data_IF_203489611010
#
_entry.id   IF_203489611010
#
_cell.length_a   1.000
_cell.length_b   1.000
_cell.length_c   1.000
_cell.angle_alpha   90.00
_cell.angle_beta   90.00
_cell.angle_gamma   90.00
#
_symmetry.space_group_name_H-M   'P 1'
#
loop_
_entity.id
_entity.type
_entity.pdbx_description
1 polymer ?
#
# COMPACT_ATOMS: atom_id res chain seq x y z
N UNK A 1 28.92 -12.36 11.99
CA UNK A 1 27.28 -12.88 11.99
C UNK A 1 26.24 -12.14 12.15
N UNK A 2 26.06 -11.81 10.57
CA UNK A 2 24.52 -10.70 10.30
C UNK A 2 23.31 -11.10 11.14
N UNK A 3 22.84 -10.71 12.30
CA UNK A 3 21.37 -10.85 12.94
C UNK A 3 20.65 -10.54 11.86
N UNK A 4 19.53 -11.20 11.25
CA UNK A 4 18.31 -11.07 10.59
C UNK A 4 17.50 -10.09 11.02
N UNK A 5 17.72 -8.70 10.40
CA UNK A 5 16.53 -7.72 10.72
C UNK A 5 15.34 -8.21 10.45
N UNK A 6 14.97 -8.91 11.52
CA UNK A 6 13.54 -8.78 11.81
C UNK A 6 12.96 -8.34 13.08
N UNK A 7 12.59 -7.14 12.62
CA UNK A 7 12.25 -6.10 14.00
C UNK A 7 10.54 -6.80 14.50
N UNK A 8 11.04 -7.74 16.05
CA UNK A 8 9.95 -7.98 16.04
C UNK A 8 8.53 -7.49 16.49
N UNK A 9 8.80 -5.89 15.88
CA UNK A 9 7.32 -5.01 16.43
C UNK A 9 7.06 -4.50 14.69
N UNK A 10 7.15 -5.46 13.79
CA UNK A 10 6.81 -4.88 12.00
C UNK A 10 5.60 -5.53 11.90
N UNK A 11 4.82 -6.40 12.69
CA UNK A 11 3.39 -6.13 12.52
C UNK A 11 2.47 -5.56 12.76
N UNK A 12 1.72 -5.40 11.50
CA UNK A 12 0.85 -4.42 10.82
C UNK A 12 -0.78 -4.96 11.96
N UNK A 13 -0.61 -4.14 12.89
CA UNK A 13 -1.85 -4.36 13.66
C UNK A 13 -2.92 -3.42 13.43
N UNK A 14 -2.63 -2.60 12.93
CA UNK A 14 -3.94 -1.34 12.55
C UNK A 14 -4.45 -1.56 10.88
N UNK A 15 -4.96 -0.97 10.19
CA UNK A 15 -5.57 0.01 9.17
C UNK A 15 -4.53 0.99 8.74
N UNK A 16 -4.63 1.40 9.67
CA UNK A 16 -3.73 2.87 9.68
C UNK A 16 -1.88 2.45 9.14
N UNK A 17 -1.55 1.58 10.08
CA UNK A 17 -0.36 0.99 9.95
C UNK A 17 -0.38 0.35 8.30
N UNK A 18 -1.14 -0.40 7.86
CA UNK A 18 -1.28 -0.87 6.50
C UNK A 18 -1.63 0.27 5.54
N UNK A 19 -1.87 1.27 5.77
CA UNK A 19 -2.12 2.75 4.75
C UNK A 19 -1.04 2.89 4.88
N UNK A 20 -0.14 3.43 6.13
CA UNK A 20 1.08 3.88 5.55
C UNK A 20 1.90 3.10 4.99
N UNK A 21 2.23 1.97 4.94
CA UNK A 21 3.01 0.81 4.92
C UNK A 21 2.62 0.56 3.33
N UNK A 22 1.47 0.83 2.56
CA UNK A 22 1.00 1.08 1.36
C UNK A 22 1.49 2.18 0.47
N UNK A 23 1.08 3.13 1.17
CA UNK A 23 2.21 4.45 0.68
C UNK A 23 3.34 4.99 0.71
N UNK A 24 4.14 4.02 1.44
CA UNK A 24 5.51 4.18 1.13
C UNK A 24 5.84 2.92 0.48
N UNK A 25 5.50 2.33 0.20
CA UNK A 25 5.84 0.96 -0.82
C UNK A 25 5.33 1.28 -2.14
N UNK A 26 4.01 2.47 -2.27
CA UNK A 26 3.76 2.71 -3.88
C UNK A 26 4.90 3.66 -4.26
N UNK A 27 4.79 4.84 -3.33
CA UNK A 27 6.31 5.50 -3.97
C UNK A 27 7.47 5.14 -3.73
N UNK A 28 7.40 3.88 -3.64
CA UNK A 28 9.02 3.18 -3.97
C UNK A 28 9.02 2.44 -5.33
N UNK A 29 7.36 2.12 -5.30
CA UNK A 29 7.66 1.05 -6.37
C UNK A 29 7.08 1.96 -7.55
N UNK A 30 6.73 2.66 -7.46
CA UNK A 30 6.23 3.47 -8.24
C UNK A 30 7.08 4.72 -8.98
N UNK A 31 8.28 5.07 -8.21
CA UNK A 31 9.29 5.88 -8.14
C UNK A 31 8.37 7.15 -8.71
N UNK A 32 7.35 7.73 -8.08
CA UNK A 32 6.75 8.66 -8.31
C UNK A 32 6.55 9.75 -6.76
N UNK A 33 6.28 11.13 -6.43
CA UNK A 33 5.76 12.02 -5.44
C UNK A 33 4.39 11.84 -5.37
N UNK A 34 4.10 11.14 -4.36
CA UNK A 34 2.15 11.39 -3.99
C UNK A 34 1.90 12.39 -3.20
N UNK A 35 1.16 13.15 -4.11
CA UNK A 35 0.72 14.82 -3.21
C UNK A 35 -0.74 14.94 -3.04
N UNK A 36 -1.82 13.59 -2.95
CA UNK A 36 -2.87 13.23 -2.81
C UNK A 36 -3.34 11.79 -2.63
N UNK A 37 -4.13 11.32 -1.34
CA UNK A 37 -4.24 9.97 -1.49
C UNK A 37 -5.79 9.85 -1.06
N UNK A 38 -6.25 9.17 -1.47
CA UNK A 38 -7.82 8.75 -1.23
C UNK A 38 -7.65 7.20 -0.72
N UNK A 39 -8.49 6.53 -0.03
CA UNK A 39 -8.67 5.15 0.66
C UNK A 39 -10.06 4.69 0.14
N UNK A 40 -9.72 3.65 -1.03
CA UNK A 40 -10.68 3.02 -1.23
C UNK A 40 -11.37 1.92 -0.53
N UNK A 41 -10.06 1.10 -0.28
CA UNK A 41 -11.03 0.11 1.12
C UNK A 41 -9.40 -0.03 1.67
N UNK A 42 -9.70 -0.55 3.10
CA UNK A 42 -8.52 -1.54 4.00
C UNK A 42 -9.40 -2.80 5.00
N UNK A 43 -9.28 -4.14 4.79
CA UNK A 43 -9.51 -4.84 4.89
C UNK A 43 -8.75 -5.99 5.80
N UNK A 44 -8.89 -6.57 6.39
CA UNK A 44 -7.78 -7.47 7.13
C UNK A 44 -8.80 -8.93 6.71
N UNK A 45 -8.70 -9.58 5.82
CA UNK A 45 -8.63 -11.36 5.51
C UNK A 45 -8.67 -11.97 6.58
N UNK A 46 -9.45 -12.80 6.86
CA UNK A 46 -9.86 -13.66 7.58
C UNK A 46 -8.68 -14.60 7.88
N UNK A 47 -8.47 -15.20 8.77
CA UNK A 47 -7.29 -15.98 9.00
C UNK A 47 -7.29 -17.76 8.08
N UNK A 48 -8.11 -17.99 8.04
CA UNK A 48 -8.52 -19.33 7.03
C UNK A 48 -8.81 -18.63 5.68
N UNK A 49 -8.56 -17.37 4.90
CA UNK A 49 -8.28 -16.90 3.26
C UNK A 49 -7.06 -16.23 3.80
N UNK A 50 -5.53 -16.62 3.85
CA UNK A 50 -4.36 -16.20 4.63
C UNK A 50 -4.41 -15.28 5.24
N UNK A 51 -4.86 -14.47 5.93
CA UNK A 51 -5.09 -13.58 7.08
C UNK A 51 -4.18 -12.39 6.61
N UNK A 52 -4.16 -11.71 5.27
CA UNK A 52 -3.97 -10.71 5.06
C UNK A 52 -4.65 -9.61 5.02
N UNK A 53 -3.44 -8.30 4.77
CA UNK A 53 -3.90 -6.85 4.75
C UNK A 53 -4.62 -6.48 3.28
N UNK A 54 -5.48 -6.20 2.91
CA UNK A 54 -5.95 -5.66 1.51
C UNK A 54 -6.15 -4.00 1.79
N UNK A 55 -5.45 -3.62 0.87
CA UNK A 55 -5.07 -2.22 0.93
C UNK A 55 -5.69 -1.72 -0.64
N UNK A 56 -6.36 -0.86 -0.61
CA UNK A 56 -6.85 -0.25 -1.79
C UNK A 56 -6.68 1.39 -1.72
N UNK A 57 -6.21 1.82 -2.63
CA UNK A 57 -5.89 3.26 -2.84
C UNK A 57 -5.97 4.26 -3.81
N UNK A 58 -6.53 5.24 -4.03
CA UNK A 58 -6.18 6.08 -5.12
C UNK A 58 -5.62 7.27 -4.98
N UNK A 59 -4.48 7.51 -5.64
CA UNK A 59 -3.25 7.58 -5.72
C UNK A 59 -3.11 9.19 -7.03
N UNK A 60 -3.25 10.74 -6.30
CA UNK A 60 -2.70 11.59 -7.23
C UNK A 60 -0.98 12.12 -7.05
N UNK A 61 -0.75 11.43 -8.42
CA UNK A 61 0.73 11.45 -8.12
C UNK A 61 1.48 12.54 -9.11
N UNK A 62 3.09 13.06 -8.98
CA UNK A 62 3.71 13.95 -9.70
C UNK A 62 4.99 13.36 -10.21
N UNK A 63 5.09 12.54 -11.95
CA UNK A 63 6.25 12.83 -12.13
C UNK A 63 7.02 13.90 -13.07
N UNK A 64 7.83 14.47 -12.23
CA UNK A 64 8.11 16.04 -13.28
C UNK A 64 7.19 16.75 -13.62
N UNK A 65 6.52 17.10 -14.56
CA UNK A 65 5.55 18.07 -14.58
C UNK A 65 3.73 17.65 -15.25
N UNK A 66 3.83 16.33 -14.79
CA UNK A 66 2.77 15.31 -15.40
C UNK A 66 2.10 15.02 -13.92
N UNK A 67 0.77 15.44 -13.85
CA UNK A 67 0.10 14.85 -12.97
C UNK A 67 -0.59 13.62 -13.48
N UNK A 68 -0.77 12.59 -12.39
CA UNK A 68 -1.60 11.46 -12.79
C UNK A 68 -2.30 10.81 -11.85
N UNK A 69 -3.60 10.37 -11.92
CA UNK A 69 -4.16 9.52 -11.25
C UNK A 69 -3.44 7.85 -11.00
N UNK A 70 -3.56 7.12 -10.32
CA UNK A 70 -3.26 5.79 -10.37
C UNK A 70 -4.17 5.20 -9.08
N UNK A 71 -4.54 4.17 -9.45
CA UNK A 71 -5.22 3.08 -8.28
C UNK A 71 -4.45 1.83 -8.04
N UNK A 72 -3.93 1.89 -6.82
CA UNK A 72 -3.12 0.76 -6.31
C UNK A 72 -4.11 -0.29 -5.28
N UNK A 73 -3.65 -1.24 -5.76
CA UNK A 73 -4.20 -2.72 -4.47
C UNK A 73 -3.18 -3.33 -4.10
N UNK A 74 -3.06 -3.63 -2.43
CA UNK A 74 -1.80 -4.49 -2.28
C UNK A 74 -2.47 -5.65 -1.37
N UNK A 75 -1.69 -7.03 -1.09
CA UNK A 75 -2.21 -7.25 0.05
C UNK A 75 -0.47 -7.44 0.95
N UNK A 76 -0.45 -7.03 2.14
CA UNK A 76 0.22 -7.01 3.10
C UNK A 76 0.35 -8.31 4.18
N UNK A 77 1.05 -8.84 4.54
CA UNK A 77 1.47 -9.72 5.97
C UNK A 77 1.26 -8.97 7.16
N UNK A 78 0.24 -8.91 7.57
CA UNK A 78 0.26 -8.68 8.96
C UNK A 78 1.26 -8.88 9.94
N UNK A 79 1.97 -10.16 9.57
CA UNK A 79 3.29 -10.25 10.81
C UNK A 79 4.65 -10.01 10.35
N UNK A 80 4.91 -9.89 9.03
CA UNK A 80 5.86 -9.19 8.31
C UNK A 80 6.21 -7.66 8.12
N UNK A 81 5.09 -7.57 7.58
CA UNK A 81 4.76 -6.25 7.22
C UNK A 81 5.30 -6.22 5.52
N UNK A 82 5.24 -7.62 5.12
CA UNK A 82 5.63 -8.10 3.52
C UNK A 82 4.70 -7.24 2.95
N UNK A 83 5.07 -7.17 1.51
CA UNK A 83 4.01 -7.16 0.54
C UNK A 83 3.96 -7.82 -0.35
N UNK A 84 3.06 -9.36 -0.10
CA UNK A 84 2.66 -10.16 -0.98
C UNK A 84 2.37 -9.98 -2.97
N UNK A 85 1.45 -9.00 -2.47
CA UNK A 85 0.66 -8.50 -3.58
C UNK A 85 0.62 -6.94 -3.79
N UNK A 86 1.19 -6.85 -5.69
CA UNK A 86 0.64 -5.49 -5.69
C UNK A 86 0.35 -5.12 -7.19
N UNK A 87 -0.92 -4.80 -7.63
CA UNK A 87 -1.12 -4.21 -8.53
C UNK A 87 -1.27 -2.50 -8.45
N UNK A 88 -1.06 -1.66 -9.66
CA UNK A 88 -1.25 -0.27 -9.71
C UNK A 88 -2.14 -0.45 -11.65
N UNK A 89 -3.01 0.41 -11.59
CA UNK A 89 -3.80 1.00 -12.91
C UNK A 89 -3.53 2.21 -12.53
N UNK A 90 -3.82 2.96 -14.07
CA UNK A 90 -4.39 4.22 -14.29
C UNK A 90 -5.46 4.89 -13.90
N UNK A 91 -6.20 5.56 -12.91
CA UNK A 91 -6.92 5.61 -12.02
C UNK A 91 -7.56 6.83 -13.40
N UNK A 92 -8.97 6.48 -13.47
CA UNK A 92 -10.30 7.36 -14.16
C UNK A 92 -9.99 8.47 -13.34
N UNK A 93 -10.27 9.81 -13.84
CA UNK A 93 -10.67 10.84 -12.83
C UNK A 93 -12.28 10.86 -12.85
N UNK A 94 -12.53 10.08 -11.23
CA UNK A 94 -13.54 9.85 -11.04
C UNK A 94 -13.80 11.71 -10.88
N UNK A 95 -15.13 11.80 -11.52
CA UNK A 95 -15.50 13.62 -11.19
C UNK A 95 -15.82 13.62 -9.88
N UNK A 96 -15.27 14.53 -9.06
CA UNK A 96 -15.07 14.92 -7.71
C UNK A 96 -16.16 15.75 -7.55
#
# INVERSE_FOLDING_TARGET
>A
MIKPISDPDMRVKSWEEAKQLALQEAKRRLAVEIRKYWVDSISLEPRSHGGLWNVRLDLQTRKGFRKRLIKVAMKIDPETGEVREFAASAGSARAI
#
